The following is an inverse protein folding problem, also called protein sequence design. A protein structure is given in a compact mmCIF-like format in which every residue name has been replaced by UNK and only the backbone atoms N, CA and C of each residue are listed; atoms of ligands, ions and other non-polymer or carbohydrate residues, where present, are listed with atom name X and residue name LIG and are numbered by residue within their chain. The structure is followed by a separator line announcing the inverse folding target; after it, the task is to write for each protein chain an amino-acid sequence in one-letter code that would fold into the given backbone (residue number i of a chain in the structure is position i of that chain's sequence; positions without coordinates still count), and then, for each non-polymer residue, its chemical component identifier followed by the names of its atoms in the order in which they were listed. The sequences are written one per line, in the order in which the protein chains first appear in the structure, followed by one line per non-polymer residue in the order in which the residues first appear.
data_IF_530881888123
#
_entry.id   IF_530881888123
#
_cell.length_a   1.000
_cell.length_b   1.000
_cell.length_c   1.000
_cell.angle_alpha   90.00
_cell.angle_beta   90.00
_cell.angle_gamma   90.00
#
_symmetry.space_group_name_H-M   'P 1'
#
loop_
_entity.id
_entity.type
_entity.pdbx_description
1 polymer ?
#
# COMPACT_ATOMS: atom_id res chain seq x y z
N UNK A 1 14.67 0.15 4.31
CA UNK A 1 14.50 -0.81 2.98
C UNK A 1 13.20 -1.52 2.78
N UNK A 2 12.41 -1.31 1.57
CA UNK A 2 11.33 -1.51 1.53
C UNK A 2 11.28 -2.97 0.22
N UNK A 3 10.27 -3.61 0.41
CA UNK A 3 10.18 -5.10 -0.65
C UNK A 3 11.05 -4.91 -1.63
N UNK A 4 11.83 -5.91 -2.42
CA UNK A 4 11.90 -6.19 -3.77
C UNK A 4 10.84 -6.36 -4.41
N UNK A 5 11.12 -6.51 -5.53
CA UNK A 5 9.86 -6.45 -6.85
C UNK A 5 10.36 -8.03 -6.68
N UNK A 6 11.63 -8.82 -6.80
CA UNK A 6 11.70 -10.12 -6.54
C UNK A 6 10.85 -11.07 -5.25
N UNK A 7 11.04 -9.89 -4.42
CA UNK A 7 10.30 -10.85 -3.24
C UNK A 7 8.61 -11.03 -3.36
N UNK A 8 8.40 -9.87 -3.73
CA UNK A 8 7.04 -9.83 -3.94
C UNK A 8 6.57 -10.71 -5.29
N UNK A 9 7.64 -10.38 -6.44
CA UNK A 9 6.69 -11.53 -7.09
C UNK A 9 7.00 -13.33 -6.40
N UNK A 10 7.87 -13.16 -5.52
CA UNK A 10 8.02 -15.08 -5.07
C UNK A 10 6.94 -14.90 -4.16
N UNK A 11 6.22 -13.85 -3.68
CA UNK A 11 5.12 -14.07 -2.62
C UNK A 11 3.89 -14.21 -3.11
N UNK A 12 3.45 -13.82 -4.62
CA UNK A 12 2.62 -13.82 -5.40
C UNK A 12 2.59 -14.93 -6.36
N UNK A 13 4.00 -15.86 -6.33
CA UNK A 13 3.75 -16.65 -6.86
C UNK A 13 3.80 -16.37 -8.67
N UNK A 14 3.86 -15.34 -8.80
CA UNK A 14 4.40 -14.94 -10.08
C UNK A 14 5.91 -14.98 -10.87
N UNK A 15 6.17 -15.47 -12.23
CA UNK A 15 7.24 -16.08 -12.55
C UNK A 15 8.04 -15.09 -13.92
N UNK A 16 6.90 -14.38 -14.12
CA UNK A 16 6.65 -13.61 -15.76
C UNK A 16 7.21 -12.21 -15.45
N UNK A 17 7.40 -11.53 -16.02
CA UNK A 17 7.55 -10.32 -16.13
C UNK A 17 6.57 -9.03 -16.71
N UNK A 18 5.44 -8.97 -17.31
CA UNK A 18 4.59 -8.54 -17.91
C UNK A 18 3.90 -7.66 -16.92
N UNK A 19 3.34 -7.94 -15.31
CA UNK A 19 3.18 -7.28 -14.40
C UNK A 19 4.51 -6.31 -13.79
N UNK A 20 5.76 -6.46 -13.87
CA UNK A 20 6.40 -5.84 -12.96
C UNK A 20 6.59 -4.47 -12.96
N UNK A 21 5.83 -3.67 -13.61
CA UNK A 21 5.58 -2.28 -13.90
C UNK A 21 4.92 -2.05 -12.71
N UNK A 22 3.49 -2.58 -12.83
CA UNK A 22 2.39 -2.86 -11.83
C UNK A 22 3.24 -3.13 -10.75
N UNK A 23 3.46 -4.15 -10.52
CA UNK A 23 4.16 -4.96 -8.84
C UNK A 23 5.01 -3.78 -8.41
N UNK A 24 5.58 -3.04 -9.04
CA UNK A 24 6.82 -2.23 -8.68
C UNK A 24 5.83 -0.66 -8.28
N UNK A 25 4.48 -0.73 -8.98
CA UNK A 25 3.66 0.67 -8.60
C UNK A 25 2.59 0.23 -6.88
N UNK A 26 2.45 -1.34 -7.25
CA UNK A 26 1.97 -1.79 -5.89
C UNK A 26 3.03 -1.93 -4.32
N UNK A 27 4.42 -1.72 -4.93
CA UNK A 27 5.48 -1.45 -3.62
C UNK A 27 4.78 -0.23 -3.04
N UNK A 28 4.76 0.38 -4.27
CA UNK A 28 4.93 2.26 -3.46
C UNK A 28 3.51 2.54 -2.93
N UNK A 29 2.65 1.91 -3.50
CA UNK A 29 1.43 2.43 -2.76
C UNK A 29 1.51 1.57 -1.53
N UNK A 30 1.89 0.14 -1.58
CA UNK A 30 1.80 0.03 -0.12
C UNK A 30 2.47 0.26 1.15
N UNK A 31 3.21 1.26 0.78
CA UNK A 31 4.30 1.85 1.79
C UNK A 31 3.78 3.27 1.64
N UNK A 32 3.37 3.92 1.03
CA UNK A 32 2.75 5.37 1.15
C UNK A 32 0.98 4.93 1.85
N UNK A 33 0.83 3.56 1.91
CA UNK A 33 -1.06 3.50 3.13
C UNK A 33 0.03 3.49 3.92
N UNK A 34 1.06 2.34 4.38
CA UNK A 34 1.39 2.61 5.95
C UNK A 34 2.25 3.14 6.17
N UNK A 35 2.38 4.66 5.43
CA UNK A 35 3.19 5.99 6.28
C UNK A 35 2.26 6.40 6.78
N UNK A 36 1.25 6.64 5.84
CA UNK A 36 -0.33 7.37 6.14
C UNK A 36 -1.09 6.71 7.18
N UNK A 37 -1.03 5.57 7.49
CA UNK A 37 -1.53 4.90 8.45
C UNK A 37 -0.82 4.37 9.73
N UNK A 38 0.46 5.10 10.37
CA UNK A 38 1.18 4.75 11.47
C UNK A 38 1.49 6.18 11.51
N UNK A 39 1.52 6.89 12.93
CA UNK A 39 1.95 7.64 13.32
C UNK A 39 3.63 7.50 13.55
N UNK A 40 4.62 8.68 13.02
CA UNK A 40 6.05 8.65 13.87
C UNK A 40 6.75 7.53 12.53
N UNK A 41 5.81 7.27 11.58
CA UNK A 41 6.47 5.81 10.40
C UNK A 41 7.97 6.59 10.05
N UNK A 42 8.15 7.15 9.63
CA UNK A 42 9.63 7.05 9.17
C UNK A 42 10.79 7.19 10.09
N UNK A 43 10.43 7.81 11.57
CA UNK A 43 11.06 7.32 12.54
C UNK A 43 10.84 5.91 12.88
N UNK A 44 10.36 5.19 12.71
CA UNK A 44 9.70 3.87 13.20
C UNK A 44 10.74 3.21 12.14
N UNK A 45 10.66 3.15 10.60
CA UNK A 45 11.19 2.80 9.90
C UNK A 45 12.95 2.66 10.07
N UNK A 46 13.57 3.49 10.95
CA UNK A 46 14.81 3.43 11.47
C UNK A 46 15.34 2.32 12.17
N UNK A 47 14.26 1.26 12.91
CA UNK A 47 14.39 0.64 13.93
C UNK A 47 14.37 -1.29 12.90
N UNK A 48 15.38 -1.24 12.93
CA UNK A 48 15.43 -3.29 12.31
C UNK A 48 14.31 -3.90 12.45
N UNK A 49 13.63 -4.19 13.90
CA UNK A 49 12.34 -4.70 14.40
C UNK A 49 11.36 -3.98 13.92
N UNK A 50 10.71 -2.61 13.75
CA UNK A 50 10.09 -1.99 12.60
C UNK A 50 9.86 -2.73 10.99
N UNK A 51 11.01 -2.44 10.42
CA UNK A 51 11.01 -2.87 9.16
C UNK A 51 11.12 -4.69 8.82
N UNK A 52 11.32 -5.44 9.89
CA UNK A 52 10.80 -6.61 9.70
C UNK A 52 9.72 -7.09 9.79
N UNK A 53 8.65 -6.20 10.76
CA UNK A 53 7.25 -6.94 10.74
C UNK A 53 6.62 -6.03 10.03
N UNK A 54 6.80 -4.63 9.61
CA UNK A 54 5.91 -3.98 8.57
C UNK A 54 6.27 -4.77 7.48
N UNK A 55 7.23 -5.64 6.98
CA UNK A 55 6.75 -6.85 5.56
C UNK A 55 6.01 -7.35 5.30
N UNK A 56 4.39 -7.76 6.11
CA UNK A 56 3.75 -8.34 6.45
C UNK A 56 2.60 -8.00 6.02
N UNK A 57 2.12 -6.63 6.51
CA UNK A 57 0.88 -5.58 6.02
C UNK A 57 1.33 -4.94 4.54
N UNK A 58 2.26 -4.75 4.10
CA UNK A 58 2.96 -4.50 2.76
C UNK A 58 2.35 -5.55 1.91
N UNK A 59 3.11 -6.93 2.11
CA UNK A 59 2.78 -8.13 1.72
C UNK A 59 1.28 -8.50 1.52
N UNK A 60 0.17 -8.04 2.36
CA UNK A 60 -1.07 -8.37 2.27
C UNK A 60 -1.53 -6.98 1.74
N UNK A 61 -1.28 -5.68 1.39
CA UNK A 61 -1.71 -4.93 0.44
C UNK A 61 -1.81 -4.96 -1.02
N UNK A 62 -0.33 -5.28 -1.54
CA UNK A 62 -0.03 -5.76 -2.22
C UNK A 62 -0.99 -6.94 -3.18
N UNK A 63 -1.16 -8.13 -1.88
CA UNK A 63 -2.10 -9.50 -3.02
C UNK A 63 -3.32 -9.25 -2.91
N UNK A 64 -4.12 -8.26 -1.65
CA UNK A 64 -5.45 -7.70 -2.20
C UNK A 64 -5.39 -6.39 -3.46
N UNK A 65 -4.42 -5.89 -3.44
CA UNK A 65 -4.65 -5.02 -4.76
C UNK A 65 -4.35 -5.94 -5.54
N UNK A 66 -3.27 -6.98 -5.88
CA UNK A 66 -3.05 -7.72 -7.22
C UNK A 66 -4.01 -8.80 -7.45
N UNK A 67 -5.12 -9.33 -6.59
CA UNK A 67 -6.18 -10.07 -6.22
C UNK A 67 -7.21 -9.64 -7.13
N UNK A 68 -7.38 -8.03 -6.49
CA UNK A 68 -8.56 -7.22 -7.10
C UNK A 68 -8.47 -6.73 -8.08
N UNK A 69 -7.43 -6.65 -9.23
CA UNK A 69 -7.17 -5.91 -10.28
C UNK A 69 -8.28 -6.35 -11.49
N UNK A 70 -8.79 -7.20 -10.93
CA UNK A 70 -10.19 -7.69 -12.13
C UNK A 70 -11.23 -8.13 -12.02
N UNK A 71 -11.73 -7.92 -11.01
CA UNK A 71 -13.17 -8.35 -10.64
C UNK A 71 -14.23 -6.96 -10.61
N UNK A 72 -14.38 -7.07 -11.80
CA UNK A 72 -15.66 -6.16 -11.80
C UNK A 72 -17.17 -7.15 -11.90
N UNK A 73 -16.94 -7.30 -10.35
CA UNK A 73 -18.70 -7.79 -10.24
C UNK A 73 -18.84 -7.39 -8.76
N UNK A 74 -20.33 -7.04 -8.19
CA UNK A 74 -20.98 -6.57 -7.38
C UNK A 74 -20.57 -6.75 -5.48
N UNK A 75 -19.27 -7.23 -5.62
CA UNK A 75 -18.29 -6.85 -4.11
C UNK A 75 -17.43 -5.44 -4.71
N UNK A 76 -17.60 -4.57 -5.62
CA UNK A 76 -17.20 -2.99 -5.61
C UNK A 76 -17.59 -2.55 -4.52
N UNK A 77 -18.89 -2.31 -3.70
CA UNK A 77 -19.49 -1.84 -2.70
C UNK A 77 -18.30 -1.39 -1.42
N UNK A 78 -17.38 -2.67 -1.38
CA UNK A 78 -16.28 -2.53 -0.39
C UNK A 78 -15.05 -1.72 -0.62
N UNK A 79 -14.65 -2.04 -2.11
CA UNK A 79 -13.53 -1.25 -2.96
C UNK A 79 -13.93 -0.18 -2.96
N UNK A 80 -15.19 0.65 -3.43
CA UNK A 80 -16.00 1.98 -3.76
C UNK A 80 -15.32 2.29 -2.55
N UNK A 81 -15.50 1.71 -0.86
CA UNK A 81 -15.79 2.34 0.26
C UNK A 81 -14.12 2.34 0.50
N UNK A 82 -13.03 1.54 0.48
CA UNK A 82 -11.77 1.22 0.47
C UNK A 82 -10.77 2.91 -0.57
N UNK A 83 -11.53 3.01 -1.79
CA UNK A 83 -11.38 4.03 -3.10
C UNK A 83 -11.57 5.36 -2.32
N UNK A 84 -13.14 5.45 -1.59
CA UNK A 84 -14.10 6.59 -1.26
C UNK A 84 -12.98 6.87 0.19
N UNK A 85 -12.51 5.72 0.71
CA UNK A 85 -11.91 6.14 1.93
C UNK A 85 -10.15 6.54 1.84
N UNK A 86 -9.79 6.29 0.45
CA UNK A 86 -8.66 6.74 0.21
C UNK A 86 -8.79 8.53 -0.05
N UNK A 87 -9.73 8.68 -0.90
CA UNK A 87 -10.60 9.87 -1.50
C UNK A 87 -10.13 10.84 -0.23
N UNK A 88 -11.23 10.24 0.75
CA UNK A 88 -11.77 11.60 2.29
C UNK A 88 -10.49 11.15 2.79
N UNK A 89 -9.53 10.38 3.15
CA UNK A 89 -8.65 10.65 3.55
C UNK A 89 -7.19 11.69 2.44
N UNK A 90 -7.09 11.48 1.24
CA UNK A 90 -6.59 12.86 0.41
C UNK A 90 -7.59 14.10 0.65
N UNK A 91 -8.79 14.31 0.96
CA UNK A 91 -9.60 15.27 0.96
C UNK A 91 -9.00 16.01 2.47
N UNK A 92 -9.19 15.29 3.15
CA UNK A 92 -9.25 15.92 4.81
C UNK A 92 -7.59 15.67 5.43
N UNK A 93 -6.68 14.63 5.27
CA UNK A 93 -4.88 14.81 5.85
C UNK A 93 -4.77 15.50 5.15
N UNK A 94 -5.24 16.28 3.65
CA UNK A 94 -3.90 17.31 3.17
C UNK A 94 -4.80 18.48 2.82
N UNK A 95 -5.90 18.75 3.51
CA UNK A 95 -6.60 20.07 3.56
C UNK A 95 -5.74 20.93 3.90
N UNK A 96 -5.33 22.27 2.79
CA UNK A 96 -4.40 23.02 3.04
C UNK A 96 -5.13 23.97 4.42
N UNK A 97 -5.17 24.01 6.00
CA UNK A 97 -5.82 24.53 6.77
C UNK A 97 -4.67 24.64 8.00
N UNK A 98 -3.68 23.57 7.62
CA UNK A 98 -2.43 24.01 9.67
C UNK A 98 -1.39 25.19 8.83
N UNK A 99 -1.64 25.80 8.46
CA UNK A 99 -1.17 27.09 8.63
C UNK A 99 -1.44 28.30 9.80
N UNK A 100 -0.58 28.50 11.03
CA UNK A 100 -1.27 29.09 11.75
C UNK A 100 -2.09 28.05 13.07
N UNK A 101 -1.26 28.14 13.81
CA UNK A 101 -0.49 28.96 15.42
C UNK A 101 0.35 27.68 15.88
#
# INVERSE_FOLDING_TARGET
MSLTLEEVKNYLQIDFAYDDVFIQDLISIADEKLRNSIDDYDLKMTNEGFVKISKIPRLAIIQHIYDNRGYTTKEDTKINKIIQSFMTQMQYCYDAGDTSV
#
